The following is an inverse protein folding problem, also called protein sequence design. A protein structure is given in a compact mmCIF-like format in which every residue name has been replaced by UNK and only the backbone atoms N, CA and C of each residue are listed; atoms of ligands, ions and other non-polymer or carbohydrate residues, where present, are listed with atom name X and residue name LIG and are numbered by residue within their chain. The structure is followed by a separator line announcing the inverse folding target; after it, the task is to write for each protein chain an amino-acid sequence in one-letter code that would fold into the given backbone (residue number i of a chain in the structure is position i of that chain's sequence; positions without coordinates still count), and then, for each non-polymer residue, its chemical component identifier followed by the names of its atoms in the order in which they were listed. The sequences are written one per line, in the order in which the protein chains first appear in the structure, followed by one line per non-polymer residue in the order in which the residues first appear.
data_IF_886252686226
#
_entry.id   IF_886252686226
#
_cell.length_a   1.000
_cell.length_b   1.000
_cell.length_c   1.000
_cell.angle_alpha   90.00
_cell.angle_beta   90.00
_cell.angle_gamma   90.00
#
_symmetry.space_group_name_H-M   'P 1'
#
loop_
_entity.id
_entity.type
_entity.pdbx_description
1 polymer ?
#
# COMPACT_ATOMS: atom_id res chain seq x y z
N UNK A 1 -14.40 -9.63 -14.82
CA UNK A 1 -13.01 -9.74 -15.46
C UNK A 1 -12.89 -8.41 -15.71
N UNK A 2 -11.79 -7.65 -15.29
CA UNK A 2 -11.21 -5.87 -15.18
C UNK A 2 -11.73 -5.22 -16.76
N UNK A 3 -12.14 -4.48 -16.70
CA UNK A 3 -12.84 -3.40 -17.61
C UNK A 3 -11.31 -2.46 -17.53
N UNK A 4 -10.72 -1.75 -19.21
CA UNK A 4 -10.32 -0.77 -18.95
C UNK A 4 -10.87 0.16 -20.14
N UNK A 5 -11.21 1.16 -19.88
CA UNK A 5 -11.40 2.23 -20.90
C UNK A 5 -10.10 3.59 -21.02
N UNK A 6 -9.82 3.31 -22.33
CA UNK A 6 -8.58 4.25 -22.87
C UNK A 6 -9.17 5.57 -23.86
N UNK A 7 -8.73 6.58 -23.18
CA UNK A 7 -9.32 7.95 -23.91
C UNK A 7 -8.40 8.17 -24.30
N UNK A 8 -8.60 8.89 -25.61
CA UNK A 8 -7.40 9.39 -26.59
C UNK A 8 -7.64 11.08 -26.69
N UNK A 9 -6.86 11.88 -26.10
CA UNK A 9 -7.73 13.42 -26.18
C UNK A 9 -6.35 14.42 -26.97
N UNK A 10 -7.06 15.16 -27.75
CA UNK A 10 -5.88 16.30 -28.17
C UNK A 10 -6.58 17.60 -27.26
N UNK A 11 -5.69 17.99 -26.64
CA UNK A 11 -6.36 19.45 -25.85
C UNK A 11 -5.22 20.81 -26.13
N UNK A 12 -5.09 21.87 -26.34
CA UNK A 12 -4.16 22.51 -25.90
C UNK A 12 -4.34 23.39 -24.57
N UNK A 13 -5.89 22.65 -23.78
CA UNK A 13 -6.63 23.95 -22.28
C UNK A 13 -5.83 22.55 -21.07
N UNK A 14 -4.82 21.83 -21.11
CA UNK A 14 -4.54 20.94 -20.30
C UNK A 14 -4.65 20.59 -18.84
N UNK A 15 -4.68 22.61 -18.43
CA UNK A 15 -5.35 22.98 -17.30
C UNK A 15 -6.45 22.68 -17.17
N UNK A 16 -7.35 23.40 -17.66
CA UNK A 16 -8.81 23.28 -17.69
C UNK A 16 -9.37 22.04 -17.67
N UNK A 17 -8.91 21.02 -18.52
CA UNK A 17 -8.96 19.77 -18.82
C UNK A 17 -8.94 18.88 -17.25
N UNK A 18 -7.80 19.08 -16.75
CA UNK A 18 -7.38 18.76 -15.24
C UNK A 18 -8.26 19.12 -14.09
N UNK A 19 -8.49 20.27 -14.24
CA UNK A 19 -9.85 21.11 -13.13
C UNK A 19 -11.03 19.85 -13.71
N UNK A 20 -11.62 19.79 -14.36
CA UNK A 20 -12.42 19.50 -14.84
C UNK A 20 -12.53 17.88 -14.82
N UNK A 21 -11.58 17.10 -14.72
CA UNK A 21 -11.61 15.54 -14.29
C UNK A 21 -11.88 15.96 -12.65
N UNK A 22 -10.79 16.79 -11.74
CA UNK A 22 -11.21 17.09 -10.20
C UNK A 22 -12.64 17.57 -10.18
N UNK A 23 -13.37 17.96 -10.92
CA UNK A 23 -14.88 18.49 -10.10
C UNK A 23 -15.64 17.24 -10.52
N UNK A 24 -15.29 16.40 -11.32
CA UNK A 24 -15.98 14.94 -11.85
C UNK A 24 -15.55 13.67 -11.03
N UNK A 25 -14.27 14.19 -10.13
CA UNK A 25 -14.10 12.95 -8.74
C UNK A 25 -14.99 13.63 -7.75
N UNK A 26 -14.69 14.80 -7.44
CA UNK A 26 -15.55 15.60 -6.85
C UNK A 26 -17.53 14.91 -6.75
N UNK A 27 -17.73 15.28 -7.64
CA UNK A 27 -19.16 15.25 -8.24
C UNK A 27 -20.14 13.82 -8.41
N UNK A 28 -18.53 12.81 -8.49
CA UNK A 28 -19.19 11.22 -8.70
C UNK A 28 -18.70 10.81 -7.62
N UNK A 29 -18.40 11.50 -5.98
CA UNK A 29 -17.84 10.53 -4.64
C UNK A 29 -19.29 9.60 -4.56
N UNK A 30 -18.61 8.64 -3.90
CA UNK A 30 -19.94 7.36 -3.56
C UNK A 30 -20.77 7.17 -4.86
N UNK A 31 -20.71 7.27 -5.75
CA UNK A 31 -21.62 7.12 -6.76
C UNK A 31 -20.81 6.16 -8.08
N UNK A 32 -19.24 6.52 -8.61
CA UNK A 32 -18.56 6.14 -9.26
C UNK A 32 -18.25 4.97 -9.30
N UNK A 33 -17.98 4.11 -10.09
CA UNK A 33 -17.55 2.76 -9.80
C UNK A 33 -16.13 2.33 -10.87
N UNK A 34 -15.67 3.47 -11.33
CA UNK A 34 -14.61 3.89 -11.73
C UNK A 34 -12.90 3.80 -10.48
N UNK A 35 -12.56 2.56 -10.89
CA UNK A 35 -11.31 2.08 -9.26
C UNK A 35 -10.07 2.97 -9.67
N UNK A 36 -9.48 3.10 -10.52
CA UNK A 36 -8.34 3.71 -11.04
C UNK A 36 -8.74 5.13 -11.91
N UNK A 37 -8.05 5.91 -12.53
CA UNK A 37 -7.67 6.27 -13.94
C UNK A 37 -6.25 6.52 -13.78
N UNK A 38 -5.61 7.12 -14.73
CA UNK A 38 -4.39 7.81 -15.15
C UNK A 38 -3.77 8.24 -16.17
N UNK A 39 -3.62 9.59 -16.26
CA UNK A 39 -3.54 10.19 -17.77
C UNK A 39 -1.82 10.21 -18.09
N UNK A 40 -1.98 10.42 -19.32
CA UNK A 40 -0.47 10.63 -19.61
C UNK A 40 -0.14 11.27 -20.64
N UNK A 41 0.63 12.26 -20.47
CA UNK A 41 1.45 13.07 -21.62
C UNK A 41 1.98 12.43 -22.45
N UNK A 42 2.11 12.67 -24.06
CA UNK A 42 2.51 11.93 -25.09
C UNK A 42 3.64 12.86 -25.47
N UNK A 43 4.94 12.26 -25.12
CA UNK A 43 6.18 12.70 -25.00
C UNK A 43 6.83 13.44 -26.41
N UNK A 44 6.19 12.91 -27.73
CA UNK A 44 6.41 13.27 -28.80
C UNK A 44 5.39 14.29 -29.18
N UNK A 45 3.95 14.48 -28.67
CA UNK A 45 3.42 15.15 -29.45
C UNK A 45 2.83 15.93 -28.65
N UNK A 46 2.93 17.85 -28.13
CA UNK A 46 2.58 18.68 -27.40
C UNK A 46 0.80 18.62 -27.97
N UNK A 47 0.39 18.53 -26.86
CA UNK A 47 -1.19 18.74 -26.23
C UNK A 47 -1.76 17.29 -26.48
N UNK A 48 -1.49 16.43 -26.67
CA UNK A 48 -1.98 14.76 -26.71
C UNK A 48 -1.67 14.03 -25.04
N UNK A 49 -2.74 13.63 -24.72
CA UNK A 49 -3.10 12.61 -23.78
C UNK A 49 -3.89 11.83 -24.09
N UNK A 50 -3.58 11.05 -22.95
CA UNK A 50 -3.91 9.89 -23.26
C UNK A 50 -4.64 8.94 -21.23
N UNK A 51 -5.66 9.39 -21.47
CA UNK A 51 -6.36 8.50 -19.86
C UNK A 51 -6.71 7.09 -20.27
N UNK A 52 -6.79 6.21 -19.38
CA UNK A 52 -6.74 4.96 -18.59
C UNK A 52 -7.89 4.76 -17.49
N UNK A 53 -8.80 4.74 -17.60
CA UNK A 53 -9.93 4.50 -16.52
C UNK A 53 -9.72 2.97 -16.66
N UNK A 54 -9.86 2.40 -15.28
CA UNK A 54 -10.19 1.15 -14.81
C UNK A 54 -11.55 0.55 -13.99
N UNK A 55 -12.20 -0.28 -14.42
CA UNK A 55 -13.29 -0.44 -13.43
C UNK A 55 -13.38 -2.51 -13.46
N UNK A 56 -14.21 -2.36 -12.20
CA UNK A 56 -14.22 -3.91 -11.79
C UNK A 56 -15.01 -5.17 -13.29
N UNK A 57 -15.75 -4.20 -13.86
CA UNK A 57 -16.44 -4.66 -15.38
C UNK A 57 -16.96 -4.00 -15.86
N UNK A 58 -17.56 -4.10 -17.21
CA UNK A 58 -17.87 -3.51 -18.63
C UNK A 58 -19.42 -3.29 -17.83
N UNK A 59 -20.12 -3.69 -17.08
CA UNK A 59 -21.24 -3.41 -16.50
C UNK A 59 -21.48 -2.19 -15.83
N UNK A 60 -19.86 -2.34 -14.94
CA UNK A 60 -19.60 -0.96 -13.83
C UNK A 60 -19.19 -0.32 -14.55
N UNK A 61 -18.33 0.09 -16.07
CA UNK A 61 -18.26 0.74 -16.99
C UNK A 61 -19.13 1.79 -17.48
N UNK A 62 -20.50 1.12 -17.92
CA UNK A 62 -21.68 1.81 -18.07
C UNK A 62 -22.41 2.35 -17.04
N UNK A 63 -22.56 1.41 -15.91
CA UNK A 63 -22.98 2.23 -14.89
C UNK A 63 -22.41 3.99 -14.65
N UNK A 64 -21.21 3.53 -14.54
CA UNK A 64 -20.33 5.53 -14.73
C UNK A 64 -21.00 5.79 -15.80
N UNK A 65 -20.65 5.52 -16.82
CA UNK A 65 -20.77 6.38 -18.20
C UNK A 65 -22.47 7.11 -18.12
N UNK A 66 -23.70 6.38 -17.21
CA UNK A 66 -24.77 6.64 -17.47
C UNK A 66 -25.47 7.40 -16.08
N UNK A 67 -24.32 8.39 -14.93
CA UNK A 67 -24.25 9.12 -13.99
C UNK A 67 -24.73 10.61 -15.09
N UNK A 68 -25.65 10.87 -14.81
CA UNK A 68 -26.08 12.72 -14.91
C UNK A 68 -24.78 13.77 -15.07
N UNK A 69 -23.70 13.25 -13.99
CA UNK A 69 -22.42 14.12 -13.60
C UNK A 69 -21.88 13.44 -14.49
N UNK A 70 -21.11 12.43 -15.02
CA UNK A 70 -20.25 12.47 -15.64
C UNK A 70 -20.47 12.05 -17.28
N UNK A 71 -22.26 12.22 -18.08
CA UNK A 71 -22.47 12.61 -19.36
C UNK A 71 -22.35 14.33 -19.42
N UNK A 72 -22.84 15.15 -18.21
CA UNK A 72 -22.41 16.79 -18.58
C UNK A 72 -20.89 16.59 -18.59
N UNK A 73 -20.17 16.19 -17.92
CA UNK A 73 -18.33 16.83 -17.42
C UNK A 73 -17.91 15.68 -19.47
N UNK A 74 -18.56 15.02 -19.53
CA UNK A 74 -18.16 14.61 -20.72
C UNK A 74 -18.20 15.53 -21.91
N UNK A 75 -19.58 16.09 -22.14
CA UNK A 75 -19.68 17.11 -22.83
C UNK A 75 -18.55 18.48 -22.66
N UNK A 76 -18.44 18.62 -21.28
CA UNK A 76 -17.74 19.73 -21.15
C UNK A 76 -16.39 19.45 -21.63
N UNK A 77 -15.81 18.12 -21.55
CA UNK A 77 -14.11 17.39 -21.63
C UNK A 77 -14.49 17.89 -23.34
N UNK A 78 -15.17 17.37 -24.00
CA UNK A 78 -15.24 17.30 -25.62
C UNK A 78 -15.28 19.06 -25.98
N UNK A 79 -15.65 20.06 -25.63
CA UNK A 79 -15.55 21.25 -25.55
C UNK A 79 -14.33 21.65 -24.87
N UNK A 80 -13.54 21.16 -24.57
CA UNK A 80 -12.56 21.44 -24.44
C UNK A 80 -11.23 20.63 -25.38
N UNK A 81 -11.69 19.79 -25.66
CA UNK A 81 -10.36 19.23 -26.53
C UNK A 81 -10.46 19.69 -27.60
N UNK A 82 -9.31 19.71 -28.60
CA UNK A 82 -8.91 20.58 -30.41
C UNK A 82 -9.55 19.32 -31.24
N UNK A 83 -9.70 18.01 -30.84
CA UNK A 83 -10.29 16.97 -31.78
C UNK A 83 -10.46 16.29 -31.35
N UNK A 84 -12.50 16.03 -31.56
CA UNK A 84 -12.89 14.81 -30.50
C UNK A 84 -12.46 13.99 -30.16
N UNK A 85 -11.93 13.33 -29.22
CA UNK A 85 -11.69 12.19 -28.39
C UNK A 85 -12.28 10.55 -28.71
N UNK A 86 -11.27 9.97 -28.84
CA UNK A 86 -11.39 8.78 -29.16
C UNK A 86 -11.55 7.81 -27.96
N UNK A 87 -12.20 7.02 -27.86
CA UNK A 87 -12.53 5.81 -26.66
C UNK A 87 -11.81 4.54 -27.50
N UNK A 88 -11.48 3.19 -26.26
CA UNK A 88 -11.21 2.21 -26.78
C UNK A 88 -11.25 1.46 -25.61
N UNK A 89 -12.53 0.04 -25.77
CA UNK A 89 -12.89 -0.36 -24.59
C UNK A 89 -12.28 -1.71 -24.55
N UNK A 90 -11.37 -2.23 -23.59
CA UNK A 90 -10.44 -3.47 -23.50
C UNK A 90 -11.18 -4.38 -22.00
N UNK A 91 -11.17 -5.59 -22.66
CA UNK A 91 -11.34 -6.85 -21.67
C UNK A 91 -10.13 -6.72 -20.73
N UNK A 92 -9.57 -6.96 -20.00
CA UNK A 92 -8.30 -7.31 -19.89
C UNK A 92 -8.24 -8.69 -19.48
N UNK A 93 -7.25 -9.46 -20.54
CA UNK A 93 -7.16 -10.63 -20.65
C UNK A 93 -5.71 -11.20 -19.66
N UNK A 94 -5.11 -9.96 -19.21
CA UNK A 94 -3.52 -10.52 -18.67
C UNK A 94 -3.70 -9.65 -18.22
N UNK A 95 -3.55 -9.41 -16.75
CA UNK A 95 -2.38 -8.62 -15.62
C UNK A 95 -1.59 -9.14 -15.05
N UNK A 96 -0.16 -8.40 -15.45
CA UNK A 96 1.16 -8.86 -14.98
C UNK A 96 1.53 -7.63 -14.21
N UNK A 97 1.71 -7.40 -12.67
CA UNK A 97 2.13 -6.88 -12.00
C UNK A 97 3.94 -6.86 -12.11
N UNK A 98 4.36 -6.71 -13.17
CA UNK A 98 5.75 -6.83 -13.19
C UNK A 98 6.64 -6.30 -12.21
N UNK A 99 7.46 -6.40 -11.30
CA UNK A 99 8.51 -5.52 -10.52
C UNK A 99 8.21 -4.44 -9.76
N UNK A 100 8.58 -4.60 -8.31
CA UNK A 100 8.33 -3.47 -7.90
C UNK A 100 9.46 -2.21 -7.91
N UNK A 101 8.87 -1.38 -8.68
CA UNK A 101 9.15 -0.11 -9.17
C UNK A 101 8.85 0.60 -10.52
N UNK A 102 7.82 1.87 -9.59
CA UNK A 102 7.19 2.55 -11.02
C UNK A 102 5.90 2.14 -11.44
N UNK A 103 4.89 2.66 -11.51
CA UNK A 103 3.63 3.27 -11.28
C UNK A 103 3.10 2.67 -10.37
N UNK A 104 3.01 3.87 -8.83
CA UNK A 104 2.18 3.61 -7.81
C UNK A 104 2.61 3.58 -6.39
N UNK A 105 3.51 4.42 -6.13
CA UNK A 105 3.35 4.75 -4.61
C UNK A 105 2.51 4.34 -4.36
N UNK A 106 1.30 4.05 -5.12
CA UNK A 106 -0.69 4.15 -4.32
C UNK A 106 -0.64 3.20 -2.84
N UNK A 107 0.28 1.71 -3.40
CA UNK A 107 -0.26 0.75 -2.04
C UNK A 107 0.43 1.69 -0.45
N UNK A 108 1.35 3.04 -0.92
CA UNK A 108 1.37 3.55 0.16
C UNK A 108 0.24 4.73 0.34
N UNK A 109 -0.48 5.50 -0.62
CA UNK A 109 -0.99 6.46 -1.21
C UNK A 109 -2.28 7.27 -0.77
N UNK A 110 -2.92 5.53 -0.12
CA UNK A 110 -4.64 5.82 0.56
C UNK A 110 -4.07 6.01 2.03
N UNK A 111 -3.98 7.27 2.60
CA UNK A 111 -3.76 7.28 4.42
C UNK A 111 -4.57 7.36 5.03
N UNK A 112 -5.34 6.26 4.61
CA UNK A 112 -6.48 5.93 5.84
C UNK A 112 -5.77 6.11 7.15
N UNK A 113 -6.21 6.72 8.06
CA UNK A 113 -6.01 6.74 9.44
C UNK A 113 -5.44 5.35 10.30
N UNK A 114 -5.88 4.28 9.55
CA UNK A 114 -5.47 2.97 10.38
C UNK A 114 -3.72 2.72 9.71
N UNK A 115 -3.85 2.94 7.79
CA UNK A 115 -2.67 2.79 6.95
C UNK A 115 -1.16 3.52 8.29
N UNK A 116 -2.02 4.83 7.94
CA UNK A 116 -0.52 5.35 8.77
C UNK A 116 -0.42 5.07 10.20
N UNK A 117 -1.51 4.71 10.83
CA UNK A 117 -1.25 4.08 12.15
C UNK A 117 -0.19 2.96 11.97
N UNK A 118 -0.46 1.99 11.04
CA UNK A 118 0.38 0.82 11.09
C UNK A 118 1.48 1.12 10.46
N UNK A 119 2.08 2.33 10.24
CA UNK A 119 3.17 2.88 8.92
C UNK A 119 4.36 3.11 10.15
N UNK A 120 3.50 4.24 10.68
CA UNK A 120 3.96 4.82 12.11
C UNK A 120 4.66 3.69 13.36
N UNK A 121 4.18 2.52 12.79
CA UNK A 121 4.73 1.34 14.45
C UNK A 121 6.16 0.76 13.92
N UNK A 122 5.95 0.56 12.48
CA UNK A 122 6.86 0.27 12.08
C UNK A 122 8.22 0.93 11.80
N UNK A 123 7.82 2.54 11.08
CA UNK A 123 9.24 3.12 11.30
C UNK A 123 9.41 4.15 12.52
N UNK A 124 8.75 4.63 13.44
CA UNK A 124 9.01 5.47 14.44
C UNK A 124 8.96 3.86 15.98
N UNK A 125 8.31 2.99 15.96
CA UNK A 125 8.38 2.33 17.27
C UNK A 125 9.56 0.96 16.97
N UNK A 126 9.10 0.26 15.84
CA UNK A 126 10.27 -0.89 15.68
C UNK A 126 11.32 -0.01 15.39
N UNK A 127 11.57 0.80 13.72
CA UNK A 127 13.10 1.33 13.48
C UNK A 127 13.88 2.32 14.45
N UNK A 128 12.89 3.38 14.45
CA UNK A 128 14.22 4.00 15.44
C UNK A 128 13.68 4.32 17.07
N UNK A 129 12.38 2.88 17.88
CA UNK A 129 12.70 2.71 19.34
C UNK A 129 11.88 3.50 20.11
N UNK A 130 11.18 4.22 19.64
CA UNK A 130 10.06 5.04 20.86
C UNK A 130 8.80 4.11 20.62
N UNK A 131 9.22 3.51 21.82
CA UNK A 131 8.27 2.70 22.26
C UNK A 131 7.91 3.61 23.47
N UNK A 132 7.59 4.71 23.57
CA UNK A 132 6.69 5.61 23.93
C UNK A 132 5.48 5.69 23.31
N UNK A 133 5.71 5.15 22.40
CA UNK A 133 4.31 5.88 20.96
C UNK A 133 3.38 4.78 21.42
N UNK A 134 4.22 3.63 22.05
CA UNK A 134 3.16 2.26 21.68
C UNK A 134 1.57 2.50 22.46
N UNK A 135 1.73 3.43 23.33
CA UNK A 135 1.21 3.65 24.01
C UNK A 135 -0.19 3.97 23.34
N UNK A 136 0.04 5.15 22.81
CA UNK A 136 -1.05 6.22 21.44
C UNK A 136 -1.49 4.92 20.23
N UNK A 137 -0.55 4.15 19.88
CA UNK A 137 -0.17 3.14 18.84
C UNK A 137 -1.59 2.07 19.04
N UNK A 138 -1.47 1.65 20.17
CA UNK A 138 -2.13 0.33 20.51
C UNK A 138 -3.11 0.16 21.36
N UNK A 139 -3.94 -0.82 21.27
CA UNK A 139 -4.79 -0.83 22.48
C UNK A 139 -4.53 -1.59 23.64
N UNK A 140 -5.00 -1.16 25.31
CA UNK A 140 -4.05 -1.53 26.42
C UNK A 140 -4.34 -3.07 26.63
N UNK A 141 -5.09 -3.58 25.66
CA UNK A 141 -5.45 -5.35 25.67
C UNK A 141 -4.95 -5.88 24.47
N UNK A 142 -4.23 -5.66 23.69
CA UNK A 142 -3.47 -6.05 22.14
C UNK A 142 -3.76 -7.41 22.19
N UNK A 143 -3.37 -8.14 21.42
CA UNK A 143 -3.19 -9.68 20.92
C UNK A 143 -2.12 -9.45 19.92
N UNK A 144 -0.80 -10.60 19.98
CA UNK A 144 -0.33 -10.35 19.69
C UNK A 144 -0.19 -11.98 19.21
N UNK A 145 -0.47 -12.70 17.73
CA UNK A 145 -0.28 -13.71 16.94
C UNK A 145 1.20 -13.94 16.22
N UNK A 146 2.28 -14.50 16.69
CA UNK A 146 3.55 -14.98 16.07
C UNK A 146 3.43 -16.60 15.80
N UNK A 147 3.25 -16.84 14.65
CA UNK A 147 3.42 -18.44 14.30
C UNK A 147 4.77 -18.63 14.41
N UNK A 148 6.06 -18.04 14.79
CA UNK A 148 7.27 -18.37 15.11
C UNK A 148 7.79 -18.40 16.53
N UNK A 149 7.04 -18.30 17.05
CA UNK A 149 7.39 -18.27 18.61
C UNK A 149 6.39 -19.55 19.01
N UNK A 150 7.32 -20.15 20.52
CA UNK A 150 7.28 -21.38 21.50
C UNK A 150 5.49 -21.19 21.53
N UNK A 151 4.59 -19.72 22.38
CA UNK A 151 3.95 -19.30 22.47
C UNK A 151 3.20 -18.20 21.33
N UNK A 152 2.26 -18.79 20.37
CA UNK A 152 1.93 -18.10 19.62
C UNK A 152 0.86 -16.62 19.67
N UNK A 153 0.41 -16.92 20.67
CA UNK A 153 -0.62 -15.94 21.46
C UNK A 153 -0.44 -15.97 22.23
N UNK A 154 0.43 -14.19 22.47
CA UNK A 154 0.20 -13.01 23.71
C UNK A 154 -0.48 -12.16 23.76
N UNK A 155 -0.81 -12.09 24.88
CA UNK A 155 -1.88 -10.70 25.12
C UNK A 155 -1.34 -9.85 26.41
N UNK A 156 -1.44 -8.24 25.78
CA UNK A 156 -0.58 -7.64 26.51
C UNK A 156 0.24 -6.67 25.69
N UNK A 157 0.49 -5.26 26.33
CA UNK A 157 1.11 -4.63 25.25
C UNK A 157 2.79 -5.01 25.76
N UNK A 158 2.81 -4.91 26.65
CA UNK A 158 4.19 -5.52 27.62
C UNK A 158 5.30 -6.70 26.46
N UNK A 159 4.18 -7.80 26.51
CA UNK A 159 5.14 -8.70 25.60
C UNK A 159 5.70 -7.88 24.15
N UNK A 160 4.85 -6.92 23.47
CA UNK A 160 5.27 -6.42 22.30
C UNK A 160 6.28 -5.69 22.63
N UNK A 161 6.62 -5.04 23.44
CA UNK A 161 7.51 -4.11 24.05
C UNK A 161 8.98 -4.72 24.02
N UNK A 162 8.37 -5.88 24.78
CA UNK A 162 9.99 -6.91 24.74
C UNK A 162 10.36 -7.34 23.80
N UNK A 163 9.49 -8.09 22.97
CA UNK A 163 10.03 -8.30 21.79
C UNK A 163 10.26 -7.18 20.32
N UNK A 164 10.06 -6.12 20.46
CA UNK A 164 10.81 -4.88 19.80
C UNK A 164 11.90 -5.19 20.57
N UNK A 165 12.23 -4.53 21.75
CA UNK A 165 13.47 -4.40 22.42
C UNK A 165 14.80 -5.79 22.01
N UNK A 166 14.48 -6.71 22.16
CA UNK A 166 14.71 -8.06 21.61
C UNK A 166 15.03 -8.30 20.32
N UNK A 167 14.49 -7.71 19.45
CA UNK A 167 14.91 -7.55 18.18
C UNK A 167 15.64 -6.74 17.89
N UNK A 168 15.92 -5.51 18.60
CA UNK A 168 16.59 -4.32 18.37
C UNK A 168 17.78 -4.41 19.10
N UNK A 169 17.82 -5.13 20.29
CA UNK A 169 18.92 -5.73 20.81
C UNK A 169 19.71 -6.85 19.84
N UNK A 170 19.39 -7.69 19.57
CA UNK A 170 20.28 -8.45 18.21
C UNK A 170 20.53 -7.62 17.08
N UNK A 171 19.54 -6.87 16.53
CA UNK A 171 19.69 -6.42 15.55
C UNK A 171 20.08 -4.55 15.22
N UNK A 172 20.72 -4.43 14.51
CA UNK A 172 20.52 -2.51 13.81
C UNK A 172 19.95 -3.00 12.92
N UNK A 173 18.27 -2.79 12.39
CA UNK A 173 17.59 -2.77 11.88
C UNK A 173 16.54 -1.91 11.02
N UNK A 174 16.16 -2.83 9.83
CA UNK A 174 15.00 -1.36 8.88
C UNK A 174 14.00 -2.05 8.37
N UNK A 175 13.20 -1.30 8.19
CA UNK A 175 12.27 -1.73 7.58
C UNK A 175 11.94 -1.14 6.06
N UNK A 176 11.85 -1.86 5.27
CA UNK A 176 11.04 -1.37 3.64
C UNK A 176 9.43 -1.58 3.90
N UNK A 177 8.56 -1.47 3.62
CA UNK A 177 7.14 -1.65 3.54
C UNK A 177 7.03 -1.39 2.05
N UNK A 178 6.44 -2.28 1.37
CA UNK A 178 6.38 -2.49 0.05
C UNK A 178 4.59 -2.23 -0.42
N UNK A 179 4.06 -2.53 0.42
CA UNK A 179 2.23 -2.11 0.36
C UNK A 179 1.82 -2.58 1.51
N UNK A 180 0.89 -1.42 1.31
CA UNK A 180 -0.63 -1.63 2.51
C UNK A 180 -1.98 -1.98 2.14
N UNK A 181 -2.65 -3.06 2.31
CA UNK A 181 -3.90 -3.30 1.83
C UNK A 181 -4.79 -3.14 3.25
N UNK A 182 -5.69 -2.27 3.19
CA UNK A 182 -7.11 -2.27 4.08
C UNK A 182 -8.02 -2.27 3.67
N UNK A 183 -8.53 -3.33 4.87
CA UNK A 183 -10.58 -3.76 4.40
C UNK A 183 -10.58 -2.98 6.16
N UNK A 184 -11.95 -3.38 6.02
CA UNK A 184 -12.96 -2.32 7.22
C UNK A 184 -12.40 -1.82 8.31
N UNK A 185 -11.77 -2.76 9.18
CA UNK A 185 -10.64 -2.83 10.65
C UNK A 185 -9.49 -3.47 10.62
N UNK A 186 -8.93 -3.96 9.12
CA UNK A 186 -8.02 -4.09 9.48
C UNK A 186 -6.77 -3.54 8.32
N UNK A 187 -4.99 -3.77 8.31
CA UNK A 187 -4.52 -3.29 7.11
C UNK A 187 -2.89 -4.49 7.20
N UNK A 188 -3.13 -5.11 6.59
CA UNK A 188 -1.95 -5.95 5.99
C UNK A 188 -0.97 -5.30 5.26
N UNK A 189 0.11 -5.19 5.93
CA UNK A 189 1.69 -4.42 5.26
C UNK A 189 2.22 -5.92 5.01
N UNK A 190 3.30 -5.96 3.67
CA UNK A 190 4.16 -6.64 3.28
C UNK A 190 5.16 -5.82 3.83
N UNK A 191 6.40 -6.23 4.07
CA UNK A 191 7.71 -6.12 4.01
C UNK A 191 8.90 -6.54 3.68
N UNK A 192 9.79 -6.07 3.72
CA UNK A 192 11.85 -6.55 3.81
C UNK A 192 12.31 -6.29 5.05
N UNK A 193 12.52 -6.78 6.17
CA UNK A 193 13.41 -6.15 7.11
C UNK A 193 14.86 -6.62 7.05
N UNK A 194 15.69 -5.95 7.09
CA UNK A 194 16.82 -5.98 7.28
C UNK A 194 17.43 -5.52 8.82
N UNK A 195 18.29 -6.32 8.98
CA UNK A 195 19.29 -6.13 10.36
C UNK A 195 20.74 -6.55 10.31
N UNK A 196 21.79 -5.86 10.89
CA UNK A 196 23.05 -6.60 11.16
C UNK A 196 23.15 -6.85 12.25
N UNK A 197 23.46 -8.32 12.53
CA UNK A 197 23.84 -9.15 13.69
C UNK A 197 24.66 -8.49 14.60
N UNK A 198 24.22 -7.83 15.79
CA UNK A 198 25.44 -7.34 16.98
C UNK A 198 24.76 -7.91 18.30
N UNK A 199 24.03 -8.41 18.33
CA UNK A 199 23.11 -8.93 19.65
C UNK A 199 23.04 -10.53 19.54
N UNK A 200 23.04 -11.53 21.05
CA UNK A 200 22.18 -12.68 20.93
C UNK A 200 20.97 -13.11 20.43
N UNK A 201 21.20 -13.94 19.53
CA UNK A 201 19.49 -13.99 18.99
C UNK A 201 19.52 -15.32 18.61
N UNK A 202 18.35 -15.99 19.60
CA UNK A 202 17.78 -17.72 19.59
C UNK A 202 18.83 -18.45 19.61
N UNK A 203 20.16 -17.93 20.80
CA UNK A 203 21.31 -18.97 21.05
C UNK A 203 22.60 -18.65 19.54
N UNK A 204 22.33 -17.67 18.86
CA UNK A 204 23.20 -17.23 17.93
C UNK A 204 24.25 -16.17 18.48
N UNK A 205 25.43 -16.62 18.87
CA UNK A 205 25.87 -15.13 19.39
C UNK A 205 26.36 -14.26 17.61
N UNK A 206 26.33 -13.14 18.01
CA UNK A 206 26.91 -11.88 17.07
C UNK A 206 27.64 -11.67 16.16
N UNK A 207 26.92 -12.45 15.05
CA UNK A 207 28.48 -12.50 13.62
C UNK A 207 28.93 -11.20 12.95
N UNK A 208 28.03 -9.64 13.12
CA UNK A 208 28.38 -8.92 12.24
C UNK A 208 27.76 -8.44 11.05
N UNK A 209 26.84 -10.33 10.68
CA UNK A 209 26.78 -10.34 9.26
C UNK A 209 25.51 -9.33 8.86
N UNK A 210 25.11 -8.69 7.88
CA UNK A 210 24.07 -8.41 7.16
C UNK A 210 22.66 -9.31 7.13
N UNK A 211 21.70 -9.61 7.54
CA UNK A 211 20.88 -10.41 7.11
C UNK A 211 19.67 -9.94 6.79
N UNK A 212 18.64 -10.65 6.19
CA UNK A 212 17.33 -10.34 5.97
C UNK A 212 16.34 -10.88 5.66
N UNK A 213 15.12 -10.18 5.76
CA UNK A 213 13.65 -11.69 5.74
C UNK A 213 12.89 -10.52 5.33
N UNK A 214 11.66 -11.24 4.78
CA UNK A 214 10.46 -10.97 4.50
C UNK A 214 9.07 -11.39 5.22
N UNK A 215 8.50 -10.53 5.23
CA UNK A 215 7.13 -10.98 5.87
C UNK A 215 6.02 -9.75 5.69
N UNK A 216 4.62 -10.81 6.88
CA UNK A 216 3.63 -9.92 6.13
C UNK A 216 3.00 -10.06 7.78
N UNK A 217 2.55 -8.56 8.31
CA UNK A 217 1.97 -8.16 9.45
C UNK A 217 0.34 -7.64 8.84
N UNK A 218 -0.54 -8.46 9.59
CA UNK A 218 -2.09 -7.81 9.45
C UNK A 218 -2.42 -7.12 10.91
N UNK A 219 -2.77 -6.07 10.75
CA UNK A 219 -3.01 -5.04 12.02
C UNK A 219 -4.94 -5.00 12.14
N UNK A 220 -5.26 -5.42 12.96
CA UNK A 220 -6.55 -5.24 13.45
C UNK A 220 -6.75 -4.16 13.99
N UNK A 221 -7.33 -3.01 13.83
CA UNK A 221 -7.87 -1.53 14.39
C UNK A 221 -9.03 -1.86 15.55
N UNK A 222 -9.03 -1.18 16.43
CA UNK A 222 -10.46 -0.73 17.41
C UNK A 222 -10.36 0.62 17.61
N UNK A 223 -11.23 1.75 17.74
CA UNK A 223 -11.42 2.69 17.98
C UNK A 223 -9.79 3.67 17.96
N UNK A 224 -9.48 3.24 16.43
CA UNK A 224 -8.41 4.25 15.97
C UNK A 224 -6.77 3.71 16.42
N UNK A 225 -6.86 2.65 17.93
CA UNK A 225 -6.11 1.54 17.92
C UNK A 225 -5.49 0.43 17.29
N UNK A 226 -4.15 -0.17 17.44
CA UNK A 226 -4.29 -1.45 16.50
C UNK A 226 -4.93 -2.45 18.36
N UNK A 227 -5.62 -2.95 17.64
CA UNK A 227 -6.16 -4.20 18.94
C UNK A 227 -5.57 -5.97 18.46
N UNK A 228 -5.26 -6.20 17.56
CA UNK A 228 -4.52 -7.57 17.44
C UNK A 228 -3.59 -7.21 16.40
N UNK A 229 -2.69 -7.99 16.16
CA UNK A 229 -1.67 -8.26 14.96
C UNK A 229 -1.17 -9.73 15.01
N UNK A 230 -1.38 -10.09 13.74
CA UNK A 230 -0.42 -11.53 13.23
C UNK A 230 0.73 -10.88 12.45
N UNK A 231 1.60 -11.91 12.62
CA UNK A 231 3.09 -11.58 12.41
C UNK A 231 3.32 -13.35 11.60
N UNK A 232 3.69 -12.93 10.42
CA UNK A 232 4.09 -14.07 9.33
C UNK A 232 5.54 -13.91 8.37
N UNK A 233 6.41 -14.15 8.88
CA UNK A 233 7.75 -14.29 8.29
C UNK A 233 8.79 -15.26 8.12
N UNK A 234 10.21 -15.40 7.40
CA UNK A 234 10.39 -16.93 6.98
C UNK A 234 11.89 -16.22 8.40
N UNK A 235 11.34 -16.79 9.63
CA UNK A 235 12.19 -17.08 10.67
C UNK A 235 13.37 -18.67 10.30
N UNK A 236 12.85 -18.81 9.58
CA UNK A 236 13.68 -20.17 9.53
C UNK A 236 15.20 -19.69 8.14
N UNK A 237 14.61 -18.95 7.32
CA UNK A 237 15.60 -18.13 6.38
C UNK A 237 16.59 -17.95 7.39
N UNK A 238 15.92 -16.58 7.77
CA UNK A 238 17.03 -16.00 8.78
C UNK A 238 17.80 -16.86 9.94
N UNK A 239 17.40 -17.81 10.12
CA UNK A 239 17.98 -18.99 11.25
C UNK A 239 19.11 -19.23 10.43
N UNK A 240 19.34 -19.94 8.67
CA UNK A 240 19.77 -20.38 8.37
C UNK A 240 21.05 -19.10 7.67
N UNK A 241 20.84 -17.92 7.52
CA UNK A 241 21.93 -16.92 7.08
C UNK A 241 22.79 -16.87 8.78
N UNK A 242 22.26 -17.12 10.31
CA UNK A 242 23.11 -16.74 10.76
C UNK A 242 23.94 -18.05 11.46
N UNK A 243 23.62 -19.33 10.60
CA UNK A 243 24.08 -20.86 11.06
C UNK A 243 25.25 -20.39 9.66
N UNK A 244 25.55 -19.72 8.40
CA UNK A 244 26.23 -20.19 7.38
C UNK A 244 27.35 -19.58 7.61
N UNK A 245 27.58 -18.56 9.00
CA UNK A 245 28.49 -17.65 8.63
C UNK A 245 29.14 -16.28 7.60
N UNK A 246 29.78 -15.36 7.82
CA UNK A 246 30.37 -14.36 7.05
C UNK A 246 31.13 -15.22 6.32
N UNK A 247 30.72 -15.30 4.55
CA UNK A 247 31.04 -15.33 2.96
C UNK A 247 32.09 -14.39 2.48
#
# INVERSE_FOLDING_TARGET
MTFVQIIDCRTSRYEDMSRLMDDWVAATEGKRTATHALVGKDRAQDGHYVEIVEFPSHEDAMRNSNLPETDRIFAEMVALCDVRPSFTDLDVVRDDRLGGGGLGDEGLSDEGPNKTTARRFFEEVARDGDLGLMDELFATGYRHHDIGKEEPTVVGLEAMRSDVESWRDAFDLAFTLHSQLAGDDEVATRWTWRGTHQGDFMGHQPTGQEVTMEGTTTFRFQDGKIAEGWWIYDLRGLERQLESGPV
#
